data_IF_179914772226
#
_entry.id   IF_179914772226
#
_cell.length_a   1.000
_cell.length_b   1.000
_cell.length_c   1.000
_cell.angle_alpha   90.00
_cell.angle_beta   90.00
_cell.angle_gamma   90.00
#
_symmetry.space_group_name_H-M   'P 1'
#
loop_
_entity.id
_entity.type
_entity.pdbx_description
1 polymer ?
#
# COMPACT_ATOMS: atom_id res chain seq x y z
N UNK A 1 -4.93 7.54 4.20
CA UNK A 1 -4.50 7.12 2.64
C UNK A 1 -5.04 8.54 1.79
N UNK A 2 -5.47 7.19 0.72
CA UNK A 2 -6.08 8.51 -0.45
C UNK A 2 -6.95 9.36 -0.11
N UNK A 3 -7.73 9.54 0.79
CA UNK A 3 -8.57 10.39 1.12
C UNK A 3 -7.84 11.65 2.24
N UNK A 4 -7.02 11.35 2.46
CA UNK A 4 -6.20 12.52 3.40
C UNK A 4 -5.98 12.04 4.90
N UNK A 5 -7.05 11.08 5.45
CA UNK A 5 -7.03 10.51 6.65
C UNK A 5 -6.23 9.72 7.31
N UNK A 6 -5.73 9.71 8.39
CA UNK A 6 -4.73 8.60 9.04
C UNK A 6 -5.53 7.60 9.07
N UNK A 7 -4.65 5.67 8.87
CA UNK A 7 -5.52 4.77 9.47
C UNK A 7 -4.72 4.58 10.82
N UNK A 8 -6.22 3.99 11.42
CA UNK A 8 -5.62 3.02 12.98
C UNK A 8 -6.32 1.70 12.36
N UNK A 9 -5.39 0.48 12.00
CA UNK A 9 -5.82 -0.40 12.26
C UNK A 9 -5.16 -1.89 12.97
N UNK A 10 -5.48 -2.79 13.16
CA UNK A 10 -4.61 -4.79 13.48
C UNK A 10 -3.56 -4.55 13.06
N UNK A 11 -2.65 -4.61 13.59
CA UNK A 11 -1.03 -5.07 13.32
C UNK A 11 -1.27 -6.76 12.86
N UNK A 12 -1.78 -7.12 11.96
CA UNK A 12 -2.08 -7.96 11.36
C UNK A 12 -2.82 -8.01 10.04
N UNK A 13 -2.31 -9.16 8.87
CA UNK A 13 -2.84 -9.14 7.68
C UNK A 13 -2.64 -7.93 6.82
N UNK A 14 -3.58 -7.66 5.78
CA UNK A 14 -3.28 -6.72 4.75
C UNK A 14 -2.68 -5.29 5.36
N UNK A 15 -3.77 -4.73 6.64
CA UNK A 15 -2.75 -3.64 7.26
C UNK A 15 -1.71 -3.34 7.18
N UNK A 16 -0.73 -4.53 7.46
CA UNK A 16 0.75 -4.71 7.40
C UNK A 16 1.21 -4.07 6.21
N UNK A 17 0.61 -4.51 5.62
CA UNK A 17 1.36 -4.09 3.54
C UNK A 17 0.89 -2.87 3.48
N UNK A 18 -0.34 -2.37 3.73
CA UNK A 18 -0.57 -1.17 3.49
C UNK A 18 -0.26 0.11 4.04
N UNK A 19 -0.41 -0.03 5.82
CA UNK A 19 0.11 1.01 6.59
C UNK A 19 1.51 0.83 7.09
N UNK A 20 2.65 2.20 6.72
CA UNK A 20 3.37 2.44 7.45
C UNK A 20 3.19 2.70 9.01
N UNK A 21 3.53 2.44 9.91
CA UNK A 21 3.14 2.46 11.36
C UNK A 21 3.89 3.94 11.66
N UNK A 22 3.26 4.79 12.50
CA UNK A 22 3.91 6.16 12.73
C UNK A 22 4.15 7.17 11.72
N UNK A 23 3.80 6.62 10.52
CA UNK A 23 3.85 7.38 9.06
C UNK A 23 2.94 7.47 8.75
N UNK A 24 2.05 6.44 8.40
CA UNK A 24 0.73 7.09 7.93
C UNK A 24 -0.46 6.61 8.49
N UNK A 25 -0.46 6.00 9.44
CA UNK A 25 -1.53 6.06 10.67
C UNK A 25 -1.05 4.81 11.87
N UNK A 26 -1.53 4.11 12.50
CA UNK A 26 -1.36 3.34 13.65
C UNK A 26 -1.44 1.87 13.16
N UNK A 27 -0.69 1.30 13.44
CA UNK A 27 -0.83 -0.37 13.78
C UNK A 27 -0.90 -0.91 15.15
N UNK A 28 -1.72 -1.21 15.91
CA UNK A 28 -2.02 -1.42 17.20
C UNK A 28 -2.32 -3.05 17.03
N UNK A 29 -2.28 -3.44 18.31
CA UNK A 29 -2.54 -4.96 19.22
C UNK A 29 -4.03 -4.96 18.63
N UNK A 30 -4.63 -5.78 19.00
CA UNK A 30 -6.11 -6.24 18.75
C UNK A 30 -7.12 -5.88 20.00
N UNK A 31 -6.67 -4.98 20.85
CA UNK A 31 -7.01 -4.73 22.47
C UNK A 31 -7.63 -3.24 22.34
N UNK A 32 -8.98 -2.89 22.76
CA UNK A 32 -9.10 -1.69 23.15
C UNK A 32 -8.23 -0.44 23.13
N UNK A 33 -7.56 -0.64 24.40
CA UNK A 33 -6.54 0.54 25.10
C UNK A 33 -5.36 0.99 23.94
N UNK A 34 -5.44 -0.20 22.81
CA UNK A 34 -4.38 0.53 22.25
C UNK A 34 -5.14 0.80 21.00
N UNK A 35 -6.24 1.02 20.62
CA UNK A 35 -6.72 1.12 19.81
C UNK A 35 -7.16 3.24 20.10
N UNK A 36 -7.69 2.75 21.00
CA UNK A 36 -8.02 4.42 22.48
C UNK A 36 -6.82 5.54 22.32
N UNK A 37 -5.26 4.83 22.68
CA UNK A 37 -4.38 5.51 22.55
C UNK A 37 -3.43 5.91 21.20
N UNK A 38 -4.17 5.36 20.07
CA UNK A 38 -3.85 5.73 19.06
C UNK A 38 -4.69 6.52 17.99
N UNK A 39 -6.21 7.10 18.51
CA UNK A 39 -7.21 8.02 18.61
C UNK A 39 -7.17 9.12 19.04
N UNK A 40 -6.40 8.78 20.29
CA UNK A 40 -6.48 9.90 21.51
C UNK A 40 -5.01 10.71 20.91
N UNK A 41 -4.10 10.37 20.10
CA UNK A 41 -2.76 10.79 19.38
C UNK A 41 -3.48 11.35 18.83
N UNK A 42 -3.82 11.05 17.86
CA UNK A 42 -4.93 11.42 16.32
C UNK A 42 -5.50 12.68 16.55
N UNK A 43 -6.67 12.68 17.60
CA UNK A 43 -7.72 13.63 17.94
C UNK A 43 -7.32 14.72 18.65
N UNK A 44 -5.65 14.80 19.23
CA UNK A 44 -5.32 16.07 20.29
C UNK A 44 -4.27 16.38 19.73
N UNK A 45 -3.41 15.78 18.44
CA UNK A 45 -2.76 16.44 18.07
C UNK A 45 -2.45 16.51 16.46
N UNK A 46 -3.66 17.69 16.09
CA UNK A 46 -4.06 17.87 14.43
C UNK A 46 -2.84 18.13 13.63
N UNK A 47 -1.39 18.17 14.10
CA UNK A 47 -0.41 18.83 12.89
C UNK A 47 0.38 16.81 12.74
N UNK A 48 0.00 16.55 13.99
CA UNK A 48 0.53 14.43 13.31
C UNK A 48 -0.28 14.00 12.53
N UNK A 49 -1.92 14.73 12.74
CA UNK A 49 -2.66 13.74 11.90
C UNK A 49 -2.87 13.84 10.60
N UNK A 50 -2.41 15.85 10.59
CA UNK A 50 -2.73 15.96 8.91
C UNK A 50 -0.85 15.52 8.44
N UNK A 51 0.13 15.41 8.67
CA UNK A 51 1.04 15.52 8.11
C UNK A 51 1.25 13.58 8.24
N UNK A 52 0.05 12.85 8.85
CA UNK A 52 0.37 11.14 8.65
C UNK A 52 -1.09 11.09 7.14
N UNK A 53 -1.80 12.06 7.18
CA UNK A 53 -3.07 11.93 6.29
C UNK A 53 -1.71 11.91 4.77
N UNK A 54 -1.25 13.55 4.99
CA UNK A 54 -0.24 13.60 3.63
C UNK A 54 0.50 12.76 3.24
N UNK A 55 1.26 11.90 3.88
CA UNK A 55 2.20 11.09 3.95
C UNK A 55 1.20 9.59 3.42
N UNK A 56 -0.08 9.37 4.33
CA UNK A 56 -0.83 8.21 3.41
C UNK A 56 -1.28 8.62 2.10
N UNK A 57 -1.65 10.35 1.50
CA UNK A 57 -2.07 10.05 0.19
C UNK A 57 -0.68 9.71 -0.62
N UNK A 58 0.52 10.05 -0.28
CA UNK A 58 1.43 10.09 -0.99
C UNK A 58 1.67 8.33 -1.36
N UNK A 59 1.86 7.95 0.15
CA UNK A 59 1.73 6.19 -0.18
C UNK A 59 1.04 5.41 -1.12
N UNK A 60 -0.39 5.80 -0.93
CA UNK A 60 -1.41 5.62 -1.71
C UNK A 60 -0.86 5.96 -2.98
N UNK A 61 -0.80 6.79 -3.83
CA UNK A 61 -1.01 7.40 -5.18
C UNK A 61 0.68 6.56 -5.42
N UNK A 62 1.74 6.22 -4.99
CA UNK A 62 3.00 5.68 -5.03
C UNK A 62 3.14 3.92 -5.22
N UNK A 63 2.51 3.51 -4.23
CA UNK A 63 2.22 2.25 -4.31
C UNK A 63 0.94 1.53 -5.04
N UNK A 64 -0.59 1.59 -4.84
CA UNK A 64 -1.70 1.31 -4.54
C UNK A 64 -2.22 1.97 -5.58
N UNK A 65 -1.95 3.06 -6.74
CA UNK A 65 -2.90 3.19 -7.79
C UNK A 65 -3.01 2.77 -8.60
N UNK A 66 -4.15 2.92 -9.57
CA UNK A 66 -3.71 2.02 -10.60
C UNK A 66 -3.33 1.91 -12.06
N UNK A 67 -1.89 3.39 -12.09
CA UNK A 67 -1.29 3.26 -12.88
C UNK A 67 -0.22 2.08 -12.37
N UNK A 68 0.02 2.02 -11.27
CA UNK A 68 1.36 1.30 -10.48
C UNK A 68 1.15 0.18 -10.87
N UNK A 69 -1.03 -0.25 -10.06
CA UNK A 69 -1.44 -1.45 -10.72
C UNK A 69 -1.07 -2.12 -12.22
N UNK A 70 -1.10 -1.37 -13.19
CA UNK A 70 -1.15 -1.23 -15.15
C UNK A 70 0.07 -1.83 -15.01
N UNK A 71 1.15 -0.77 -14.93
CA UNK A 71 2.61 -1.22 -15.09
C UNK A 71 2.95 -2.19 -14.63
N UNK A 72 2.81 -2.70 -13.06
CA UNK A 72 3.28 -4.34 -12.46
C UNK A 72 2.62 -4.93 -13.49
N UNK A 73 1.40 -5.16 -13.61
CA UNK A 73 0.72 -6.53 -14.36
C UNK A 73 1.04 -6.35 -15.98
N UNK A 74 1.57 -5.25 -16.51
CA UNK A 74 2.15 -5.52 -17.98
C UNK A 74 3.58 -5.93 -17.75
N UNK A 75 4.45 -5.79 -17.12
CA UNK A 75 5.56 -5.52 -16.58
C UNK A 75 5.58 -7.35 -16.66
N UNK A 76 4.86 -8.14 -15.96
CA UNK A 76 4.40 -9.37 -15.48
C UNK A 76 4.17 -10.18 -16.65
N UNK A 77 3.39 -9.70 -17.84
CA UNK A 77 2.25 -10.00 -19.26
C UNK A 77 3.69 -10.28 -19.63
N UNK A 78 4.51 -9.27 -20.20
CA UNK A 78 5.47 -9.04 -21.47
C UNK A 78 6.75 -10.10 -20.77
N UNK A 79 7.09 -10.32 -19.63
CA UNK A 79 8.08 -11.37 -19.22
C UNK A 79 7.39 -12.83 -19.73
N UNK A 80 5.95 -13.32 -19.73
CA UNK A 80 5.58 -13.96 -19.83
C UNK A 80 5.34 -14.62 -21.75
N UNK A 81 5.31 -13.40 -22.34
CA UNK A 81 6.00 -13.43 -23.80
C UNK A 81 7.00 -13.96 -24.54
N UNK A 82 8.05 -14.00 -23.55
CA UNK A 82 9.40 -14.53 -24.30
C UNK A 82 9.27 -15.90 -25.10
N UNK A 83 9.56 -15.31 -26.35
CA UNK A 83 8.98 -16.57 -27.79
C UNK A 83 9.67 -17.54 -27.59
N UNK A 84 8.95 -18.33 -28.22
CA UNK A 84 9.57 -20.06 -28.44
C UNK A 84 10.66 -19.69 -29.65
N UNK A 85 11.21 -20.68 -29.59
CA UNK A 85 12.81 -20.77 -30.55
C UNK A 85 12.32 -20.85 -31.93
N UNK A 86 13.31 -20.29 -33.18
CA UNK A 86 12.42 -20.18 -34.36
C UNK A 86 12.33 -21.90 -34.74
N UNK A 87 10.82 -21.97 -35.36
CA UNK A 87 10.75 -23.20 -36.24
C UNK A 87 11.64 -23.71 -37.24
N UNK A 88 12.66 -23.89 -36.74
CA UNK A 88 13.98 -24.54 -37.90
C UNK A 88 13.45 -25.12 -38.94
N UNK A 89 13.86 -24.81 -40.40
CA UNK A 89 13.12 -25.33 -41.67
C UNK A 89 12.81 -26.36 -41.83
N UNK A 90 11.38 -26.66 -42.16
CA UNK A 90 11.05 -28.38 -42.52
C UNK A 90 11.61 -28.83 -43.83
N UNK A 91 12.62 -30.30 -43.45
CA UNK A 91 12.92 -30.53 -44.81
C UNK A 91 11.95 -31.17 -45.48
N UNK A 92 12.11 -31.11 -46.34
CA UNK A 92 11.38 -31.92 -48.02
C UNK A 92 11.63 -33.01 -47.32
#
# INVERSE_FOLDING_TARGET
MASGTPVVAVNSGGPLESIAHDVTGFLCDAEPPAFGHAMQVLATDAATATSMGQAGVRRAKDRFSMTVFADTLDQHMQRLVVMPPPIGPTKN
#
